data_IF_679983179239
#
_entry.id   IF_679983179239
#
_cell.length_a   1.000
_cell.length_b   1.000
_cell.length_c   1.000
_cell.angle_alpha   90.00
_cell.angle_beta   90.00
_cell.angle_gamma   90.00
#
_symmetry.space_group_name_H-M   'P 1'
#
loop_
_entity.id
_entity.type
_entity.pdbx_description
1 polymer ?
#
# COMPACT_ATOMS: atom_id res chain seq x y z
N UNK A 1 -2.02 -22.20 -11.64
CA UNK A 1 -0.45 -21.80 -12.10
C UNK A 1 0.24 -21.30 -12.90
N UNK A 2 -0.76 -21.46 -13.79
CA UNK A 2 -0.12 -20.95 -15.54
C UNK A 2 -0.29 -19.78 -15.30
N UNK A 3 -1.23 -19.47 -15.22
CA UNK A 3 -1.61 -17.79 -15.13
C UNK A 3 -0.83 -17.04 -14.28
N UNK A 4 -0.97 -17.47 -13.04
CA UNK A 4 0.06 -16.89 -12.43
C UNK A 4 1.25 -16.64 -12.26
N UNK A 5 1.95 -17.64 -13.27
CA UNK A 5 3.20 -18.08 -13.12
C UNK A 5 3.44 -17.00 -15.05
N UNK A 6 2.56 -17.01 -15.56
CA UNK A 6 2.57 -15.70 -17.08
C UNK A 6 2.52 -14.18 -16.26
N UNK A 7 1.61 -14.48 -15.71
CA UNK A 7 1.31 -12.66 -15.22
C UNK A 7 2.59 -12.00 -14.27
N UNK A 8 3.33 -13.17 -13.44
CA UNK A 8 4.26 -12.87 -13.08
C UNK A 8 5.58 -12.50 -14.22
N UNK A 9 5.39 -12.99 -14.98
CA UNK A 9 6.97 -13.30 -16.02
C UNK A 9 6.73 -11.95 -16.77
N UNK A 10 5.69 -11.99 -17.22
CA UNK A 10 5.29 -10.67 -18.43
C UNK A 10 5.38 -9.35 -17.40
N UNK A 11 5.41 -8.94 -16.01
CA UNK A 11 5.52 -7.92 -15.23
C UNK A 11 6.97 -8.34 -14.24
N UNK A 12 7.65 -8.56 -14.33
CA UNK A 12 8.78 -8.87 -13.49
C UNK A 12 9.56 -7.79 -13.43
N UNK A 13 9.38 -6.97 -14.66
CA UNK A 13 10.52 -5.53 -14.01
C UNK A 13 9.68 -4.56 -13.15
N UNK A 14 8.18 -4.84 -13.77
CA UNK A 14 7.00 -3.73 -12.83
C UNK A 14 7.21 -4.14 -11.39
N UNK A 15 6.92 -5.20 -11.25
CA UNK A 15 7.50 -5.83 -9.70
C UNK A 15 8.51 -5.66 -9.03
N UNK A 16 9.21 -5.56 -9.79
CA UNK A 16 10.83 -5.50 -9.13
C UNK A 16 11.11 -4.32 -8.83
N UNK A 17 11.04 -3.64 -9.89
CA UNK A 17 11.31 -1.93 -9.50
C UNK A 17 9.54 -1.55 -8.43
N UNK A 18 8.52 -1.69 -8.54
CA UNK A 18 8.05 -1.27 -7.53
C UNK A 18 8.14 -2.20 -5.97
N UNK A 19 8.89 -3.25 -6.05
CA UNK A 19 9.23 -3.71 -4.58
C UNK A 19 10.20 -2.94 -4.16
N UNK A 20 11.60 -2.45 -5.00
CA UNK A 20 12.79 -1.69 -4.54
C UNK A 20 12.02 -0.23 -4.28
N UNK A 21 11.32 0.16 -5.10
CA UNK A 21 10.51 2.13 -4.83
C UNK A 21 9.31 1.46 -2.97
N UNK A 22 8.83 0.34 -3.08
CA UNK A 22 8.10 0.72 -1.40
C UNK A 22 8.81 0.22 -0.90
N UNK A 23 10.02 -0.68 -0.60
CA UNK A 23 11.02 -0.89 0.17
C UNK A 23 11.67 0.65 0.46
N UNK A 24 12.45 1.07 -0.37
CA UNK A 24 12.93 2.83 0.01
C UNK A 24 12.36 3.43 0.83
N UNK A 25 10.84 3.54 0.01
CA UNK A 25 9.96 4.91 0.66
C UNK A 25 9.13 4.19 2.40
N UNK A 26 9.87 2.59 2.17
CA UNK A 26 9.40 2.26 4.06
C UNK A 26 10.55 2.61 5.08
N UNK A 27 11.43 2.52 4.36
CA UNK A 27 13.19 2.76 4.83
C UNK A 27 13.61 4.10 5.26
N UNK A 28 12.90 4.94 4.29
CA UNK A 28 12.78 6.32 4.30
C UNK A 28 11.81 7.57 4.46
N UNK A 29 10.63 7.17 5.36
CA UNK A 29 9.05 7.89 5.90
C UNK A 29 9.57 9.10 5.96
N UNK A 30 8.95 10.08 5.00
CA UNK A 30 8.67 11.71 5.35
C UNK A 30 7.89 11.68 6.90
N UNK A 31 8.87 12.88 7.60
CA UNK A 31 8.01 13.23 8.56
C UNK A 31 7.71 14.55 8.53
N UNK A 32 6.55 14.27 8.46
CA UNK A 32 6.18 15.34 8.31
C UNK A 32 5.89 15.98 9.96
N UNK A 33 4.93 17.60 9.79
CA UNK A 33 4.84 18.50 11.19
C UNK A 33 4.16 17.47 12.16
N UNK A 34 4.18 17.36 13.51
CA UNK A 34 4.08 16.90 14.39
C UNK A 34 4.41 14.96 14.63
N UNK A 35 5.56 14.58 13.96
CA UNK A 35 5.96 13.34 14.16
C UNK A 35 5.21 12.12 12.84
N UNK A 36 3.97 13.19 12.63
CA UNK A 36 3.43 11.91 11.77
C UNK A 36 4.65 11.38 10.46
N UNK A 37 4.37 10.02 10.17
CA UNK A 37 4.94 9.53 9.08
C UNK A 37 4.54 9.65 8.20
N UNK A 38 4.32 10.05 6.82
CA UNK A 38 4.24 9.75 5.33
C UNK A 38 4.89 8.44 4.93
N UNK A 39 4.15 7.52 4.99
CA UNK A 39 4.37 6.11 4.00
C UNK A 39 4.01 6.51 2.13
N UNK A 40 4.75 6.64 1.04
CA UNK A 40 5.10 7.05 0.49
C UNK A 40 4.58 5.39 -0.80
N UNK A 41 5.12 4.44 0.10
CA UNK A 41 4.74 2.91 -0.37
C UNK A 41 3.03 2.81 -0.95
N UNK A 42 2.14 3.67 -0.27
CA UNK A 42 1.20 3.85 -1.18
C UNK A 42 0.51 4.10 -2.66
N UNK A 43 1.77 4.82 -3.24
CA UNK A 43 1.96 5.05 -4.52
C UNK A 43 1.76 3.25 -5.16
N UNK A 44 2.91 3.35 -4.76
CA UNK A 44 3.27 1.42 -5.24
C UNK A 44 2.25 0.82 -5.38
N UNK A 45 1.70 0.85 -4.14
CA UNK A 45 0.56 -0.41 -3.59
C UNK A 45 -0.49 -0.25 -4.77
N UNK A 46 -0.95 1.01 -5.03
CA UNK A 46 -1.82 1.47 -6.11
C UNK A 46 -1.48 1.35 -7.26
N UNK A 47 -0.31 1.44 -7.79
CA UNK A 47 0.06 1.10 -9.20
C UNK A 47 0.10 -0.09 -9.28
N UNK A 48 0.83 -1.50 -8.35
CA UNK A 48 0.90 -2.79 -8.31
C UNK A 48 -0.92 -3.20 -8.48
N UNK A 49 -1.82 -2.95 -7.68
CA UNK A 49 -2.96 -3.08 -7.33
C UNK A 49 -3.57 -2.97 -9.02
N UNK A 50 -3.33 -1.84 -9.61
CA UNK A 50 -4.04 -1.40 -11.03
C UNK A 50 -2.96 -2.81 -12.23
N UNK A 51 -2.25 -3.20 -11.89
CA UNK A 51 -1.70 -3.41 -13.03
C UNK A 51 -1.84 -5.06 -12.71
N UNK A 52 -1.25 -5.70 -11.59
CA UNK A 52 -1.13 -6.76 -11.51
C UNK A 52 -2.23 -7.74 -10.31
N UNK A 53 -3.13 -6.95 -9.76
CA UNK A 53 -4.01 -7.17 -9.11
C UNK A 53 -3.89 -7.40 -7.52
N UNK A 54 -4.69 -8.10 -6.72
CA UNK A 54 -4.93 -7.83 -5.24
C UNK A 54 -4.03 -9.50 -4.91
N UNK A 55 -3.87 -9.99 -5.29
CA UNK A 55 -2.81 -11.39 -4.88
C UNK A 55 -1.41 -11.14 -4.64
N UNK A 56 -1.20 -10.34 -6.03
CA UNK A 56 0.40 -10.47 -6.02
C UNK A 56 0.73 -9.17 -5.18
N UNK A 57 0.23 -7.89 -5.41
CA UNK A 57 0.36 -7.00 -4.98
C UNK A 57 0.17 -7.23 -2.66
N UNK A 58 -0.63 -8.22 -2.21
CA UNK A 58 -0.17 -8.41 -1.43
C UNK A 58 1.21 -9.31 -0.97
N UNK A 59 1.33 -10.59 -1.86
CA UNK A 59 3.13 -11.04 -1.36
C UNK A 59 3.78 -9.94 -1.24
N UNK A 60 3.58 -8.85 -2.71
CA UNK A 60 4.88 -8.05 -2.79
C UNK A 60 4.99 -7.12 -1.15
N UNK A 61 3.74 -6.94 -1.00
CA UNK A 61 4.19 -5.96 0.22
C UNK A 61 4.17 -6.40 1.65
N UNK A 62 4.11 -7.59 1.55
CA UNK A 62 4.25 -8.33 2.71
C UNK A 62 5.73 -8.71 2.20
N UNK A 63 6.64 -8.95 1.55
CA UNK A 63 8.09 -9.16 1.46
C UNK A 63 8.41 -7.75 1.40
N UNK A 64 7.77 -6.65 1.08
CA UNK A 64 8.60 -5.36 1.01
C UNK A 64 8.80 -4.92 2.75
N UNK A 65 7.52 -5.62 3.58
CA UNK A 65 7.76 -5.37 5.16
C UNK A 65 8.75 -5.95 5.79
N UNK A 66 8.87 -7.15 5.35
CA UNK A 66 9.96 -8.11 5.83
C UNK A 66 11.60 -7.43 5.31
N UNK A 67 11.63 -6.69 4.47
CA UNK A 67 12.90 -6.69 4.40
C UNK A 67 13.35 -5.13 4.39
N UNK A 68 12.28 -4.50 4.98
CA UNK A 68 12.29 -2.83 5.08
C UNK A 68 13.23 -2.36 6.77
N UNK A 69 14.05 -1.81 6.76
CA UNK A 69 14.49 -0.74 7.68
C UNK A 69 14.29 0.37 7.88
N UNK A 70 13.32 0.26 8.69
CA UNK A 70 12.50 1.91 9.01
C UNK A 70 13.99 2.45 10.33
N UNK A 71 13.99 3.52 9.37
CA UNK A 71 14.63 4.89 10.74
C UNK A 71 13.67 5.67 11.13
N UNK A 72 13.76 5.52 12.56
CA UNK A 72 12.86 6.35 13.10
C UNK A 72 13.50 7.62 13.64
N UNK A 73 12.84 8.72 13.97
CA UNK A 73 12.62 9.58 13.97
C UNK A 73 14.48 10.29 15.50
N UNK A 74 14.14 9.32 16.54
CA UNK A 74 15.61 9.06 16.78
C UNK A 74 16.63 8.80 16.71
N UNK A 75 16.74 8.42 15.76
CA UNK A 75 17.77 7.73 14.92
C UNK A 75 18.02 5.93 14.83
N UNK A 76 17.11 5.38 15.44
CA UNK A 76 16.62 4.08 15.80
C UNK A 76 16.59 3.36 14.48
N UNK A 77 17.11 2.34 14.49
CA UNK A 77 16.98 1.45 13.03
C UNK A 77 15.83 0.58 12.96
N UNK A 78 14.81 0.34 13.21
CA UNK A 78 13.82 -1.05 12.99
C UNK A 78 13.82 -1.69 12.30
N UNK A 79 13.71 -3.34 12.19
CA UNK A 79 13.47 -4.15 11.65
C UNK A 79 13.07 -5.16 11.95
N UNK A 80 12.38 -6.29 11.13
CA UNK A 80 11.50 -7.77 11.41
C UNK A 80 12.63 -8.38 12.86
N UNK A 81 13.66 -8.19 12.68
CA UNK A 81 14.77 -8.89 13.42
C UNK A 81 14.87 -8.20 14.97
N UNK A 82 14.81 -6.78 14.82
CA UNK A 82 14.33 -6.19 16.41
C UNK A 82 12.85 -5.56 16.60
N UNK A 83 12.38 -5.92 16.26
CA UNK A 83 10.94 -5.54 16.61
C UNK A 83 9.96 -6.62 17.22
N UNK A 84 9.35 -6.20 18.04
CA UNK A 84 8.26 -7.24 19.01
C UNK A 84 7.58 -7.83 17.97
N UNK A 85 7.45 -9.22 17.84
CA UNK A 85 6.56 -10.44 16.98
C UNK A 85 5.54 -10.12 17.54
N UNK A 86 5.05 -9.55 17.96
CA UNK A 86 3.50 -9.45 18.66
C UNK A 86 2.71 -8.00 17.01
N UNK A 87 3.77 -6.62 17.19
CA UNK A 87 3.99 -5.93 16.49
C UNK A 87 4.02 -5.98 15.50
N UNK A 88 4.92 -6.96 14.79
CA UNK A 88 5.40 -7.37 13.90
C UNK A 88 3.98 -8.41 12.63
N UNK A 89 3.10 -9.15 13.89
CA UNK A 89 2.12 -9.65 13.17
C UNK A 89 1.23 -8.59 13.02
N UNK A 90 0.57 -8.25 13.56
CA UNK A 90 -0.19 -7.17 13.56
C UNK A 90 -0.16 -6.38 12.66
N UNK A 91 1.11 -5.83 11.89
CA UNK A 91 1.28 -5.15 11.16
C UNK A 91 1.40 -5.91 9.92
N UNK A 92 1.57 -7.01 9.62
CA UNK A 92 1.59 -7.80 8.27
C UNK A 92 -0.09 -7.63 8.20
N UNK A 93 -0.69 -8.63 9.06
CA UNK A 93 -2.21 -8.66 9.26
C UNK A 93 -3.13 -7.48 8.68
N UNK A 94 -2.78 -6.38 9.32
CA UNK A 94 -3.19 -5.45 8.85
C UNK A 94 -2.56 -4.95 7.27
N UNK A 95 -1.18 -4.75 6.83
CA UNK A 95 -1.33 -4.75 5.19
C UNK A 95 -1.93 -5.80 4.67
N UNK A 96 -2.04 -6.53 4.91
CA UNK A 96 -3.00 -7.66 4.02
C UNK A 96 -4.16 -7.83 3.94
N UNK A 97 -4.95 -7.14 5.31
CA UNK A 97 -6.13 -6.81 5.55
C UNK A 97 -7.23 -5.41 4.69
N UNK A 98 -5.92 -4.70 4.87
CA UNK A 98 -6.23 -3.27 4.29
C UNK A 98 -6.14 -3.24 2.59
N UNK A 99 -5.07 -4.32 1.80
CA UNK A 99 -5.25 -4.37 0.58
C UNK A 99 -6.96 -5.65 0.05
N UNK A 100 -6.84 -6.35 1.15
CA UNK A 100 -7.83 -7.39 0.84
C UNK A 100 -9.08 -7.42 0.36
N UNK A 101 -9.63 -6.18 1.44
CA UNK A 101 -11.04 -5.85 1.72
C UNK A 101 -11.30 -5.03 0.86
N UNK A 102 -10.22 -4.46 -0.03
CA UNK A 102 -10.73 -3.38 -1.02
C UNK A 102 -10.43 -4.02 -2.02
N UNK A 103 -9.85 -4.56 -2.67
CA UNK A 103 -9.23 -5.82 -3.70
C UNK A 103 -10.94 -6.58 -3.94
N UNK A 104 -11.40 -7.06 -2.27
CA UNK A 104 -12.87 -7.71 -2.70
C UNK A 104 -13.90 -6.89 -2.84
N UNK A 105 -13.71 -5.37 -2.61
CA UNK A 105 -15.14 -4.64 -3.09
C UNK A 105 -15.04 -4.24 -4.08
N UNK A 106 -13.50 -4.44 -4.57
CA UNK A 106 -13.60 -4.13 -6.30
C UNK A 106 -14.09 -4.83 -7.28
N UNK A 107 -14.29 -6.27 -6.79
CA UNK A 107 -14.34 -7.23 -7.35
C UNK A 107 -16.47 -7.37 -7.28
N UNK A 108 -17.06 -7.11 -6.02
CA UNK A 108 -17.82 -7.33 -5.70
C UNK A 108 -18.93 -5.99 -6.66
N UNK A 109 -18.32 -4.95 -6.87
CA UNK A 109 -18.34 -3.80 -7.66
C UNK A 109 -18.05 -4.22 -9.00
N UNK A 110 -17.93 -5.18 -9.77
CA UNK A 110 -17.67 -5.48 -10.78
C UNK A 110 -16.41 -4.67 -11.71
N UNK A 111 -15.90 -3.96 -11.30
CA UNK A 111 -14.57 -3.00 -11.34
C UNK A 111 -13.55 -4.06 -11.38
N UNK A 112 -13.20 -5.03 -10.87
CA UNK A 112 -11.67 -5.53 -10.86
C UNK A 112 -11.21 -6.15 -11.95
N UNK A 113 -12.34 -6.10 -12.85
CA UNK A 113 -11.77 -6.63 -14.21
C UNK A 113 -11.96 -6.03 -15.22
N UNK A 114 -12.17 -4.72 -14.98
CA UNK A 114 -12.42 -3.58 -16.36
C UNK A 114 -10.37 -3.13 -16.67
N UNK A 115 -10.26 -3.08 -17.37
CA UNK A 115 -9.10 -2.79 -17.98
C UNK A 115 -8.52 -1.61 -17.42
N UNK A 116 -7.79 -0.96 -17.63
CA UNK A 116 -6.67 0.12 -17.70
C UNK A 116 -7.46 1.29 -18.38
N UNK A 117 -8.70 1.38 -18.31
CA UNK A 117 -9.32 2.07 -19.62
C UNK A 117 -10.52 3.11 -18.72
N UNK A 118 -10.15 4.25 -18.76
CA UNK A 118 -11.25 4.92 -18.26
C UNK A 118 -12.68 5.00 -18.42
N UNK A 119 -13.44 5.23 -17.70
CA UNK A 119 -13.53 5.78 -16.17
C UNK A 119 -13.43 4.51 -15.43
N UNK A 120 -13.41 3.47 -15.47
CA UNK A 120 -13.40 2.07 -14.91
C UNK A 120 -12.12 2.29 -13.93
N UNK A 121 -10.74 2.55 -14.60
CA UNK A 121 -9.60 2.19 -13.91
C UNK A 121 -9.62 3.75 -12.85
N UNK A 122 -10.19 4.74 -13.10
CA UNK A 122 -10.15 5.53 -12.24
C UNK A 122 -11.31 5.50 -10.75
N UNK A 123 -12.39 4.65 -11.14
CA UNK A 123 -13.25 3.95 -9.96
C UNK A 123 -12.42 3.06 -9.36
N UNK A 124 -12.09 2.51 -10.11
CA UNK A 124 -10.86 0.78 -9.24
C UNK A 124 -9.99 1.53 -8.64
N UNK A 125 -9.45 2.50 -8.94
CA UNK A 125 -8.17 3.73 -8.10
C UNK A 125 -9.16 4.29 -6.95
N UNK A 126 -9.84 4.74 -6.95
CA UNK A 126 -10.71 5.61 -5.71
C UNK A 126 -10.65 4.47 -4.66
N UNK A 127 -11.80 3.46 -5.01
CA UNK A 127 -12.01 2.21 -4.18
C UNK A 127 -11.06 1.49 -3.48
N UNK A 128 -10.06 1.36 -4.48
CA UNK A 128 -8.94 0.75 -4.20
C UNK A 128 -8.52 1.82 -2.69
N UNK A 129 -7.82 2.76 -2.74
CA UNK A 129 -6.98 4.02 -2.06
C UNK A 129 -7.78 4.23 -0.85
N UNK A 130 -9.13 4.83 -1.01
CA UNK A 130 -10.38 4.84 -0.10
C UNK A 130 -10.28 3.72 0.63
N UNK A 131 -10.58 2.37 -0.15
CA UNK A 131 -10.49 1.63 1.23
C UNK A 131 -9.66 1.02 1.55
N UNK A 132 -8.32 1.22 1.12
CA UNK A 132 -6.98 0.67 1.94
C UNK A 132 -7.02 1.85 3.41
N UNK A 133 -6.84 2.64 2.78
CA UNK A 133 -6.81 3.78 3.71
C UNK A 133 -7.63 3.60 5.01
N UNK A 134 -9.25 3.33 4.90
CA UNK A 134 -10.21 3.33 5.77
C UNK A 134 -9.59 1.61 6.56
N UNK A 135 -9.70 0.79 5.52
CA UNK A 135 -8.97 -0.50 6.56
C UNK A 135 -7.97 -0.21 7.20
N UNK A 136 -6.80 0.13 7.08
CA UNK A 136 -5.53 0.43 7.48
C UNK A 136 -5.86 0.99 8.88
N UNK A 137 -7.04 2.57 8.87
CA UNK A 137 -7.05 3.03 9.77
C UNK A 137 -8.08 2.50 11.14
N UNK A 138 -9.00 1.73 10.83
CA UNK A 138 -9.99 1.17 11.24
C UNK A 138 -9.10 0.30 12.16
N UNK A 139 -8.37 -0.69 11.82
CA UNK A 139 -7.57 -1.53 12.30
C UNK A 139 -6.83 -1.16 13.46
N UNK A 140 -5.87 0.27 12.90
CA UNK A 140 -4.63 0.64 14.05
C UNK A 140 -5.77 1.41 14.78
N UNK A 141 -6.50 2.28 14.67
CA UNK A 141 -7.63 2.91 15.85
C UNK A 141 -7.59 1.64 17.14
N UNK A 142 -8.71 1.04 16.43
CA UNK A 142 -8.70 -0.13 17.21
C UNK A 142 -7.74 -0.84 17.82
N UNK A 143 -6.58 -1.57 17.60
CA UNK A 143 -5.32 -1.58 18.29
C UNK A 143 -5.09 -0.27 19.32
N UNK A 144 -5.15 0.46 18.73
CA UNK A 144 -4.65 1.90 20.28
C UNK A 144 -5.73 2.09 21.04
N UNK A 145 -7.03 1.53 20.87
CA UNK A 145 -7.89 1.95 21.79
C UNK A 145 -8.23 0.51 22.73
N UNK A 146 -7.52 -0.72 21.98
CA UNK A 146 -7.86 -1.56 22.62
C UNK A 146 -6.22 -1.92 24.10
N UNK A 147 -5.23 -1.36 23.41
CA UNK A 147 -3.84 -1.13 24.04
C UNK A 147 -4.26 0.19 25.19
N UNK A 148 -5.43 0.91 25.22
CA UNK A 148 -5.14 2.20 25.84
C UNK A 148 -4.41 3.06 25.80
N UNK A 149 -3.82 2.80 24.50
CA UNK A 149 -2.78 4.18 24.41
C UNK A 149 -3.16 5.71 23.96
N UNK A 150 -4.90 5.54 23.15
CA UNK A 150 -5.52 6.71 22.84
C UNK A 150 -6.66 6.46 22.85
N UNK A 151 -7.63 7.77 22.91
CA UNK A 151 -8.78 7.90 23.06
C UNK A 151 -9.44 7.60 21.36
N UNK A 152 -10.97 7.17 21.37
CA UNK A 152 -11.62 6.72 20.55
C UNK A 152 -11.59 8.26 19.33
N UNK A 153 -11.73 9.12 19.59
CA UNK A 153 -11.80 10.30 19.66
C UNK A 153 -10.20 10.95 18.88
N UNK A 154 -9.18 10.92 19.78
CA UNK A 154 -7.85 11.12 19.44
C UNK A 154 -7.48 10.07 18.41
N UNK A 155 -7.47 8.93 18.26
CA UNK A 155 -7.30 7.89 17.27
C UNK A 155 -7.83 8.67 15.88
N UNK A 156 -9.29 8.90 15.94
CA UNK A 156 -10.22 9.21 15.03
C UNK A 156 -9.59 10.69 14.13
N UNK A 157 -9.12 11.51 14.90
CA UNK A 157 -8.52 12.73 14.74
C UNK A 157 -6.80 12.90 14.12
N UNK A 158 -6.15 11.68 14.26
CA UNK A 158 -5.09 11.83 13.92
C UNK A 158 -5.06 10.62 11.94
N UNK A 159 -6.10 9.69 12.19
CA UNK A 159 -6.22 9.11 10.76
C UNK A 159 -6.90 10.21 10.18
N UNK A 160 -8.08 11.02 10.47
CA UNK A 160 -8.47 11.94 9.43
C UNK A 160 -7.10 12.59 8.79
N UNK A 161 -6.39 13.03 9.84
CA UNK A 161 -5.25 14.06 9.56
C UNK A 161 -4.18 13.26 8.05
N UNK A 162 -4.28 12.04 8.45
CA UNK A 162 -3.36 11.28 7.36
C UNK A 162 -4.00 11.32 5.66
N UNK A 163 -5.46 11.14 5.66
CA UNK A 163 -6.87 11.36 4.25
C UNK A 163 -5.89 12.17 3.51
N UNK A 164 -5.72 13.08 3.71
CA UNK A 164 -5.33 13.98 2.59
C UNK A 164 -3.93 13.61 1.38
N UNK A 165 -3.39 12.88 2.07
CA UNK A 165 -1.88 12.25 2.07
C UNK A 165 -2.19 11.16 0.96
N UNK A 166 -2.81 10.35 1.64
CA UNK A 166 -3.55 9.06 0.67
C UNK A 166 -4.15 8.99 -0.92
N UNK A 167 -5.40 10.86 -0.40
CA UNK A 167 -5.49 11.02 -1.47
C UNK A 167 -4.67 11.48 -2.71
N UNK A 168 -3.42 12.70 -2.48
CA UNK A 168 -2.53 12.77 -3.33
C UNK A 168 -1.65 11.48 -3.61
N UNK A 169 -1.56 10.26 -2.93
CA UNK A 169 -0.83 9.80 -3.60
C UNK A 169 -1.49 8.59 -4.69
N UNK A 170 -2.71 8.85 -4.61
CA UNK A 170 -3.82 7.97 -5.28
C UNK A 170 -3.19 7.99 -7.21
N UNK A 171 -3.47 9.33 -7.22
CA UNK A 171 -2.95 9.74 -8.66
C UNK A 171 -1.71 9.88 -8.96
N UNK A 172 -1.08 9.73 -8.32
CA UNK A 172 0.36 9.27 -9.03
C UNK A 172 0.88 7.86 -8.91
N UNK A 173 -0.07 7.19 -8.51
CA UNK A 173 0.36 5.93 -8.71
C UNK A 173 -1.30 5.21 -9.99
N UNK A 174 -1.62 6.14 -9.90
CA UNK A 174 -2.39 6.02 -11.08
C UNK A 174 -2.26 5.99 -12.65
N UNK A 175 -1.20 7.38 -12.69
CA UNK A 175 -0.63 7.40 -13.34
C UNK A 175 0.97 6.78 -13.81
N UNK A 176 1.56 6.32 -12.84
CA UNK A 176 2.58 5.13 -12.73
C UNK A 176 1.85 3.75 -13.89
N UNK A 177 0.52 2.97 -13.34
CA UNK A 177 0.11 2.23 -13.92
C UNK A 177 -0.55 2.40 -15.10
N UNK A 178 -0.83 3.98 -15.65
CA UNK A 178 -1.31 3.86 -17.14
C UNK A 178 -0.56 4.21 -17.82
N UNK A 179 1.08 4.75 -17.39
CA UNK A 179 1.99 4.47 -18.01
C UNK A 179 2.50 3.34 -18.50
N UNK A 180 2.92 2.42 -17.49
CA UNK A 180 3.22 1.08 -17.34
C UNK A 180 2.38 0.39 -18.49
N UNK A 181 0.95 0.67 -19.03
CA UNK A 181 0.10 -0.31 -19.35
C UNK A 181 0.43 0.27 -20.55
N UNK A 182 0.72 1.32 -21.18
CA UNK A 182 1.20 2.38 -22.75
C UNK A 182 2.01 1.67 -23.04
N UNK A 183 3.10 1.38 -22.49
CA UNK A 183 4.56 0.81 -22.85
C UNK A 183 4.85 0.38 -22.40
N UNK A 184 4.63 -1.20 -21.67
CA UNK A 184 5.19 -2.09 -21.42
C UNK A 184 6.46 -2.13 -20.40
N UNK A 185 6.38 -1.40 -19.24
CA UNK A 185 6.95 -0.64 -18.64
C UNK A 185 8.67 -0.38 -19.25
N UNK A 186 9.04 0.00 -20.07
CA UNK A 186 10.32 0.58 -20.65
C UNK A 186 10.73 1.66 -20.08
N UNK A 187 9.81 2.38 -19.93
CA UNK A 187 10.52 3.87 -19.04
C UNK A 187 9.79 3.66 -17.47
N UNK A 188 9.50 2.87 -16.67
CA UNK A 188 10.13 2.37 -15.38
C UNK A 188 11.20 1.69 -14.84
N UNK A 189 12.02 1.83 -15.84
CA UNK A 189 12.80 1.00 -15.84
C UNK A 189 14.73 2.89 -15.93
N UNK A 190 14.16 3.53 -16.70
CA UNK A 190 14.90 4.80 -17.12
C UNK A 190 14.39 5.95 -16.21
#
# INVERSE_FOLDING_TARGET
WDHLTNLLQNNIWLIISMLILSAISRSCPLYLRNDQAFDISVISTVALYLCVGTRITIILYVVSTLITFEKCADGTVKSLYNMDLKKTLFNVANIVLSIAIPGLLCHVFGVSQAGLVLPNVLLKAVIFSVGTYLTNALLSMTLFCLMGMASASDAFHQVVGLMPNVLAAMPIGLVIALIYSMNHGVWLVL
#
